data_IF_415572700972
#
_entry.id   IF_415572700972
#
_cell.length_a   1.000
_cell.length_b   1.000
_cell.length_c   1.000
_cell.angle_alpha   90.00
_cell.angle_beta   90.00
_cell.angle_gamma   90.00
#
_symmetry.space_group_name_H-M   'P 1'
#
loop_
_entity.id
_entity.type
_entity.pdbx_description
1 polymer ?
#
# COMPACT_ATOMS: atom_id res chain seq x y z
N UNK A 1 -3.46 20.80 -35.77
CA UNK A 1 -4.19 18.83 -35.53
C UNK A 1 -3.64 18.45 -34.44
N UNK A 2 -4.76 18.17 -33.79
CA UNK A 2 -4.57 18.05 -32.40
C UNK A 2 -4.34 16.34 -32.28
N UNK A 3 -2.92 15.90 -31.94
CA UNK A 3 -2.31 14.60 -31.64
C UNK A 3 -2.70 13.87 -30.65
N UNK A 4 -4.02 13.55 -30.67
CA UNK A 4 -4.50 12.72 -29.22
C UNK A 4 -3.35 11.24 -29.34
N UNK A 5 -2.48 10.96 -28.46
CA UNK A 5 -1.52 9.40 -28.08
C UNK A 5 -0.25 10.18 -28.40
N UNK A 6 0.50 10.86 -28.12
CA UNK A 6 1.74 10.90 -28.35
C UNK A 6 2.62 10.34 -27.09
N UNK A 7 1.82 9.42 -26.26
CA UNK A 7 2.36 8.29 -24.90
C UNK A 7 3.88 9.30 -24.27
N UNK A 8 3.53 10.76 -24.06
CA UNK A 8 4.16 12.02 -23.74
C UNK A 8 5.59 11.70 -24.48
N UNK A 9 5.75 11.56 -25.48
CA UNK A 9 6.71 12.36 -26.72
C UNK A 9 6.75 13.17 -27.18
N UNK A 10 7.61 14.51 -27.26
CA UNK A 10 8.03 15.36 -27.73
C UNK A 10 8.62 15.48 -28.86
N UNK A 11 8.81 15.71 -30.11
CA UNK A 11 9.74 15.33 -30.85
C UNK A 11 10.49 16.88 -31.01
N UNK A 12 11.64 17.05 -31.16
CA UNK A 12 12.59 18.16 -31.08
C UNK A 12 13.74 17.86 -32.88
N UNK A 13 13.61 18.82 -33.49
CA UNK A 13 14.07 18.92 -34.60
C UNK A 13 14.85 19.43 -34.99
N UNK A 14 15.31 20.22 -33.67
CA UNK A 14 16.44 21.63 -33.97
C UNK A 14 16.70 21.45 -32.17
N UNK A 15 18.13 21.44 -31.99
CA UNK A 15 18.34 21.46 -30.25
C UNK A 15 18.02 23.51 -29.47
N UNK A 16 17.81 23.90 -30.68
CA UNK A 16 17.44 25.61 -30.54
C UNK A 16 16.01 25.27 -29.73
N UNK A 17 15.26 24.45 -30.23
CA UNK A 17 13.79 24.26 -29.63
C UNK A 17 13.46 23.43 -28.13
N UNK A 18 15.04 22.91 -27.48
CA UNK A 18 14.80 22.00 -26.51
C UNK A 18 14.70 22.70 -25.19
N UNK A 19 14.65 24.18 -25.22
CA UNK A 19 14.05 24.81 -23.97
C UNK A 19 12.43 25.51 -24.25
N UNK A 20 12.14 25.76 -25.48
CA UNK A 20 10.61 26.50 -25.39
C UNK A 20 10.04 24.63 -25.20
N UNK A 21 10.53 23.69 -25.94
CA UNK A 21 10.12 22.13 -25.68
C UNK A 21 9.42 21.93 -24.21
N UNK A 22 10.60 21.78 -23.16
CA UNK A 22 11.03 21.55 -21.84
C UNK A 22 9.71 23.02 -20.59
N UNK A 23 9.63 24.08 -21.27
CA UNK A 23 9.13 25.02 -20.74
C UNK A 23 7.36 24.56 -21.24
N UNK A 24 6.91 23.90 -22.49
CA UNK A 24 6.15 23.24 -22.43
C UNK A 24 5.55 22.10 -21.67
N UNK A 25 6.05 21.54 -21.46
CA UNK A 25 5.71 20.44 -20.87
C UNK A 25 6.05 20.47 -19.25
N UNK A 26 6.43 21.65 -18.59
CA UNK A 26 6.47 21.57 -17.58
C UNK A 26 4.93 22.58 -17.25
N UNK A 27 4.54 23.45 -18.15
CA UNK A 27 3.46 24.13 -18.08
C UNK A 27 2.24 22.85 -18.55
N UNK A 28 2.53 22.02 -18.87
CA UNK A 28 1.18 20.83 -18.97
C UNK A 28 1.23 20.20 -17.95
N UNK A 29 2.28 19.99 -17.20
CA UNK A 29 2.49 19.41 -15.97
C UNK A 29 1.81 20.07 -15.22
N UNK A 30 2.07 21.33 -14.92
CA UNK A 30 1.28 22.16 -14.37
C UNK A 30 -0.35 22.64 -14.56
N UNK A 31 -0.28 22.64 -15.59
CA UNK A 31 -2.11 22.55 -15.80
C UNK A 31 -2.78 21.56 -15.78
N UNK A 32 -2.21 20.22 -15.99
CA UNK A 32 -2.71 19.32 -15.67
C UNK A 32 -2.61 18.55 -14.08
N UNK A 33 -1.61 19.19 -13.26
CA UNK A 33 -1.70 19.33 -11.57
C UNK A 33 -2.92 19.65 -10.75
N UNK A 34 -3.83 20.27 -11.55
CA UNK A 34 -5.12 21.10 -11.17
C UNK A 34 -6.02 20.30 -11.79
N UNK A 35 -5.85 18.85 -12.12
CA UNK A 35 -7.24 17.83 -13.05
C UNK A 35 -7.38 16.92 -12.08
N UNK A 36 -6.77 16.75 -10.76
CA UNK A 36 -7.12 15.64 -9.79
C UNK A 36 -7.46 15.48 -8.93
N UNK A 37 -9.00 14.92 -8.82
CA UNK A 37 -9.62 15.41 -7.56
C UNK A 37 -9.86 13.97 -6.84
N UNK A 38 -9.79 14.31 -5.88
CA UNK A 38 -9.90 12.81 -4.81
C UNK A 38 -11.49 13.36 -4.48
N UNK A 39 -12.27 11.97 -4.80
CA UNK A 39 -13.87 12.13 -3.96
C UNK A 39 -13.52 11.24 -2.77
N UNK A 40 -14.07 11.70 -1.56
CA UNK A 40 -14.37 10.92 -0.48
C UNK A 40 -15.68 10.71 -0.54
N UNK A 41 -15.95 9.10 -0.39
CA UNK A 41 -17.21 9.02 -0.02
C UNK A 41 -17.37 8.08 0.69
N UNK A 42 -18.57 8.58 1.58
CA UNK A 42 -19.09 7.21 3.03
C UNK A 42 -20.44 6.57 2.87
N UNK A 43 -20.54 5.47 2.58
CA UNK A 43 -21.92 4.85 2.42
C UNK A 43 -22.19 4.35 3.53
N UNK A 44 -23.41 4.69 4.02
CA UNK A 44 -24.10 3.36 5.11
C UNK A 44 -24.34 2.18 4.99
N UNK A 45 -24.35 1.53 3.67
CA UNK A 45 -24.32 0.07 2.85
C UNK A 45 -23.28 -0.46 2.82
N UNK A 46 -23.14 -1.53 3.78
CA UNK A 46 -22.24 -2.72 4.22
C UNK A 46 -22.38 -3.63 3.40
N UNK A 47 -21.28 -4.58 3.04
CA UNK A 47 -21.31 -5.75 2.19
C UNK A 47 -21.22 -6.19 1.04
N UNK A 48 -21.19 -7.13 0.48
CA UNK A 48 -21.24 -7.54 -0.64
C UNK A 48 -21.84 -7.35 -1.20
N UNK A 49 -21.89 -5.93 -2.23
CA UNK A 49 -22.97 -4.90 -2.90
C UNK A 49 -22.06 -4.37 -3.69
N UNK A 50 -22.22 -4.38 -4.81
CA UNK A 50 -21.83 -3.68 -5.72
C UNK A 50 -22.72 -2.29 -5.62
N UNK A 51 -21.70 -0.87 -5.83
CA UNK A 51 -22.35 0.69 -5.79
C UNK A 51 -21.76 1.13 -7.18
N UNK A 52 -22.74 2.22 -7.59
CA UNK A 52 -22.36 2.87 -9.02
C UNK A 52 -22.69 4.25 -7.99
N UNK A 53 -21.32 4.54 -8.32
CA UNK A 53 -20.76 5.66 -8.49
C UNK A 53 -21.09 6.96 -9.86
N UNK A 54 -21.41 7.99 -9.48
CA UNK A 54 -22.03 8.73 -10.67
C UNK A 54 -21.43 9.96 -10.38
N UNK A 55 -20.49 10.81 -11.07
CA UNK A 55 -20.10 12.26 -10.99
C UNK A 55 -20.75 12.62 -12.02
N UNK A 56 -21.75 14.10 -11.82
CA UNK A 56 -22.40 14.98 -12.44
C UNK A 56 -22.02 16.63 -12.66
N UNK A 57 -21.28 16.92 -13.65
CA UNK A 57 -21.34 18.56 -13.61
C UNK A 57 -22.69 18.98 -13.99
N UNK A 58 -22.98 19.92 -12.64
CA UNK A 58 -24.53 20.70 -12.63
C UNK A 58 -24.29 21.19 -13.65
N UNK A 59 -25.13 21.88 -14.73
CA UNK A 59 -25.69 22.66 -15.27
C UNK A 59 -24.77 22.81 -16.44
N UNK A 60 -23.86 21.35 -16.89
CA UNK A 60 -23.36 21.16 -18.21
C UNK A 60 -24.15 20.97 -19.55
N UNK A 61 -24.21 21.89 -20.16
CA UNK A 61 -25.46 21.59 -21.42
C UNK A 61 -25.38 20.35 -22.23
N UNK A 62 -24.47 19.71 -21.96
CA UNK A 62 -24.37 18.46 -22.37
C UNK A 62 -24.41 17.33 -21.39
N UNK A 63 -24.99 16.09 -21.30
CA UNK A 63 -25.30 15.39 -20.33
C UNK A 63 -23.98 14.83 -20.60
N UNK A 64 -22.94 14.95 -19.45
CA UNK A 64 -22.08 14.45 -19.26
C UNK A 64 -21.51 13.55 -17.57
N UNK A 65 -22.37 12.52 -17.31
CA UNK A 65 -21.48 11.74 -16.60
C UNK A 65 -20.52 10.62 -16.50
N UNK A 66 -19.64 10.63 -15.61
CA UNK A 66 -18.41 9.79 -15.19
C UNK A 66 -19.27 8.64 -14.35
N UNK A 67 -18.93 7.71 -14.68
CA UNK A 67 -19.37 6.54 -13.76
C UNK A 67 -18.71 5.70 -13.52
N UNK A 68 -18.19 4.98 -12.26
CA UNK A 68 -17.22 3.78 -11.68
C UNK A 68 -18.59 3.06 -11.02
N UNK A 69 -18.18 1.65 -10.75
CA UNK A 69 -18.74 0.84 -9.75
C UNK A 69 -17.58 0.40 -9.17
N UNK A 70 -18.07 -0.09 -7.66
CA UNK A 70 -17.00 -0.54 -6.78
C UNK A 70 -18.11 -1.49 -5.92
N UNK A 71 -17.34 -2.62 -5.50
CA UNK A 71 -18.17 -3.37 -4.63
C UNK A 71 -17.33 -3.17 -3.03
N UNK A 72 -18.28 -3.14 -2.12
CA UNK A 72 -18.17 -2.70 -0.97
C UNK A 72 -17.50 -3.99 0.09
N UNK A 73 -17.15 -5.46 -0.13
CA UNK A 73 -17.14 -6.50 0.52
C UNK A 73 -15.78 -6.28 1.51
N UNK A 74 -14.61 -5.53 0.80
CA UNK A 74 -13.42 -5.41 1.64
C UNK A 74 -13.78 -3.93 2.12
N UNK A 75 -14.21 -2.85 2.44
CA UNK A 75 -14.86 -2.05 3.10
C UNK A 75 -14.40 -2.11 4.42
N UNK A 76 -13.78 -1.09 5.62
CA UNK A 76 -13.97 -1.71 6.73
C UNK A 76 -14.16 -0.38 7.65
N UNK A 77 -14.57 -0.50 8.79
CA UNK A 77 -14.49 0.90 9.67
C UNK A 77 -13.23 0.73 10.51
N UNK A 78 -12.43 1.36 9.90
CA UNK A 78 -11.23 1.54 10.85
C UNK A 78 -11.60 2.55 12.20
N UNK A 79 -10.93 1.88 13.41
CA UNK A 79 -10.80 2.95 14.59
C UNK A 79 -9.42 3.52 14.01
N UNK A 80 -9.14 4.69 14.87
CA UNK A 80 -7.88 5.02 14.50
C UNK A 80 -6.91 4.26 15.55
N UNK A 81 -6.10 4.22 14.58
CA UNK A 81 -4.87 3.42 14.63
C UNK A 81 -4.04 2.84 13.76
N UNK A 82 -2.96 1.86 13.96
CA UNK A 82 -2.36 1.08 12.98
C UNK A 82 -2.62 -0.10 12.53
N UNK A 83 -2.79 -0.50 10.95
CA UNK A 83 -3.30 -1.64 10.51
C UNK A 83 -1.83 -2.28 9.28
N UNK A 84 -2.32 -3.44 9.53
CA UNK A 84 -1.35 -4.71 9.05
C UNK A 84 -1.96 -4.93 7.59
N UNK A 85 -1.33 -5.00 6.37
CA UNK A 85 -2.09 -5.71 5.35
C UNK A 85 -0.81 -6.41 4.58
N UNK A 86 -1.00 -7.44 3.74
CA UNK A 86 -0.46 -8.22 3.06
C UNK A 86 0.00 -7.11 1.80
N UNK A 87 0.46 -7.99 0.79
CA UNK A 87 0.83 -7.48 -0.59
C UNK A 87 -0.58 -7.10 -0.99
N UNK A 88 -1.82 -7.90 -1.19
CA UNK A 88 -3.01 -7.99 -1.55
C UNK A 88 -3.62 -7.32 -1.14
N UNK A 89 -3.68 -6.36 -0.13
CA UNK A 89 -4.29 -5.09 0.55
C UNK A 89 -4.79 -6.15 1.63
N UNK A 90 -5.02 -7.21 1.80
CA UNK A 90 -6.05 -7.97 3.07
C UNK A 90 -5.27 -7.82 4.64
N UNK A 91 -6.06 -7.06 5.47
CA UNK A 91 -5.92 -7.07 7.06
C UNK A 91 -5.38 -8.21 7.47
N UNK A 92 -4.04 -8.43 8.22
CA UNK A 92 -3.69 -9.61 8.62
C UNK A 92 -3.76 -9.13 10.40
N UNK A 93 -4.06 -8.23 10.91
CA UNK A 93 -3.37 -7.91 12.48
C UNK A 93 -3.69 -8.45 13.40
N UNK A 94 -4.78 -9.53 13.17
CA UNK A 94 -5.84 -10.43 14.32
C UNK A 94 -4.76 -11.77 13.47
N UNK A 95 -4.10 -11.82 12.63
CA UNK A 95 -4.06 -13.45 12.12
C UNK A 95 -2.81 -13.84 12.69
N UNK A 96 -2.36 -14.96 13.09
CA UNK A 96 -1.08 -15.81 13.67
C UNK A 96 -0.77 -15.88 11.85
N UNK A 97 0.14 -15.10 11.48
CA UNK A 97 1.11 -15.15 10.36
C UNK A 97 1.98 -16.32 10.35
N UNK A 98 1.95 -17.39 9.35
CA UNK A 98 2.80 -18.47 9.82
C UNK A 98 4.50 -17.38 8.36
N UNK A 99 5.49 -18.00 9.37
CA UNK A 99 6.79 -17.42 9.30
C UNK A 99 7.61 -19.29 8.60
N UNK A 100 8.69 -19.30 8.11
CA UNK A 100 9.84 -20.30 8.25
C UNK A 100 11.14 -20.10 8.55
N UNK A 101 11.63 -20.55 9.35
CA UNK A 101 12.57 -20.47 9.79
C UNK A 101 13.97 -20.36 9.28
N UNK A 102 14.57 -19.63 8.59
CA UNK A 102 15.71 -19.27 7.72
C UNK A 102 14.59 -19.45 6.05
N UNK A 103 13.56 -18.95 5.97
CA UNK A 103 13.17 -19.38 4.60
C UNK A 103 12.97 -18.21 4.03
N UNK A 104 11.72 -17.92 3.30
CA UNK A 104 11.58 -16.68 2.96
C UNK A 104 10.68 -15.39 3.32
N UNK A 105 11.44 -14.32 3.65
CA UNK A 105 10.77 -13.57 4.59
C UNK A 105 8.96 -12.90 4.17
N UNK A 106 8.45 -12.32 5.40
CA UNK A 106 6.77 -12.27 4.84
C UNK A 106 6.91 -10.57 4.29
N UNK A 107 6.61 -10.19 3.64
CA UNK A 107 6.34 -8.74 3.48
C UNK A 107 4.43 -8.01 3.90
N UNK A 108 5.02 -6.94 4.87
CA UNK A 108 3.46 -6.28 5.71
C UNK A 108 4.08 -5.20 5.03
N UNK A 109 3.01 -4.42 5.24
CA UNK A 109 2.79 -2.68 4.94
C UNK A 109 1.86 -2.20 6.19
N UNK A 110 2.15 -1.37 6.63
CA UNK A 110 1.63 -0.70 7.52
C UNK A 110 0.84 0.80 7.50
N UNK A 111 -0.37 0.87 7.90
CA UNK A 111 -1.03 2.46 7.72
C UNK A 111 -1.75 2.81 9.12
N UNK A 112 -1.15 3.84 9.49
CA UNK A 112 -2.22 4.66 10.68
C UNK A 112 -3.33 5.48 9.80
N UNK A 113 -4.19 4.78 10.33
CA UNK A 113 -5.98 5.72 10.26
C UNK A 113 -6.16 6.50 11.34
N UNK A 114 -6.75 7.34 11.06
CA UNK A 114 -7.25 8.48 11.92
C UNK A 114 -5.78 9.65 12.80
N UNK A 115 -4.79 9.10 11.83
CA UNK A 115 -3.95 10.52 12.34
C UNK A 115 -3.57 11.70 11.62
N UNK A 116 -3.28 13.06 12.14
CA UNK A 116 -3.41 14.03 11.83
C UNK A 116 -2.11 14.79 10.90
N UNK A 117 -0.70 13.73 11.22
CA UNK A 117 0.25 13.74 10.71
C UNK A 117 1.08 12.69 9.44
N UNK A 118 1.23 13.43 8.67
CA UNK A 118 2.38 11.99 7.95
C UNK A 118 3.04 10.74 9.00
N UNK A 119 2.83 9.29 8.52
CA UNK A 119 3.22 9.06 10.20
C UNK A 119 4.93 8.73 9.86
N UNK A 120 5.37 7.99 10.74
CA UNK A 120 6.54 7.59 10.82
C UNK A 120 6.59 6.31 11.58
N UNK A 121 7.27 5.35 10.76
CA UNK A 121 6.92 3.79 11.52
C UNK A 121 8.45 3.79 12.39
N UNK A 122 8.12 3.18 13.58
CA UNK A 122 8.87 2.66 14.49
C UNK A 122 8.83 1.23 14.68
N UNK A 123 10.36 0.00 14.69
CA UNK A 123 9.67 -1.19 14.72
C UNK A 123 10.39 -1.74 15.60
N UNK A 124 9.66 -2.92 16.63
CA UNK A 124 10.49 -3.41 17.51
C UNK A 124 9.95 -5.02 17.48
N UNK A 125 10.93 -5.56 17.47
CA UNK A 125 10.20 -7.46 17.22
C UNK A 125 11.57 -8.03 18.27
N UNK A 126 10.95 -9.25 18.30
CA UNK A 126 11.46 -10.46 18.89
C UNK A 126 13.22 -10.57 18.34
N UNK A 127 13.96 -11.11 19.05
CA UNK A 127 15.25 -11.53 18.96
C UNK A 127 15.31 -12.34 18.01
N UNK A 128 14.04 -13.42 17.95
CA UNK A 128 14.36 -14.87 17.19
C UNK A 128 13.93 -13.75 15.25
N UNK A 129 13.61 -12.63 15.34
CA UNK A 129 13.02 -12.34 13.96
C UNK A 129 14.36 -11.21 13.44
N UNK A 130 14.17 -10.86 12.58
CA UNK A 130 14.78 -9.63 11.45
C UNK A 130 13.62 -9.00 10.73
N UNK A 131 13.71 -7.74 10.74
CA UNK A 131 12.78 -6.93 9.55
C UNK A 131 13.95 -5.71 8.83
N UNK A 132 13.54 -5.98 7.64
CA UNK A 132 14.28 -5.34 6.63
C UNK A 132 13.33 -4.40 6.04
N UNK A 133 13.62 -2.84 6.45
CA UNK A 133 12.85 -2.02 5.92
C UNK A 133 13.14 -1.65 4.25
N UNK A 134 11.96 -1.95 3.33
CA UNK A 134 11.53 -1.67 2.15
C UNK A 134 11.45 -0.29 1.24
N UNK A 135 11.28 0.62 2.36
CA UNK A 135 11.26 1.88 2.23
C UNK A 135 11.35 2.65 2.88
N UNK A 136 11.46 4.02 2.69
CA UNK A 136 12.37 5.47 3.65
C UNK A 136 11.47 5.43 5.09
N UNK A 137 10.12 5.70 5.18
CA UNK A 137 9.08 6.08 6.52
C UNK A 137 9.04 4.51 7.16
N UNK A 138 9.48 3.37 6.53
CA UNK A 138 9.14 1.78 7.12
C UNK A 138 7.73 1.17 7.30
N UNK A 139 6.84 2.23 6.27
CA UNK A 139 5.63 1.33 5.77
C UNK A 139 5.92 0.28 5.28
N UNK A 140 6.69 -0.25 4.52
CA UNK A 140 6.75 -1.41 3.94
C UNK A 140 8.21 -2.38 4.37
N UNK A 141 8.00 -3.74 5.31
CA UNK A 141 9.12 -4.33 5.59
C UNK A 141 9.09 -5.58 5.12
N UNK A 142 9.89 -6.12 5.09
CA UNK A 142 10.18 -8.01 5.44
C UNK A 142 10.44 -8.35 6.15
N UNK A 143 9.75 -9.51 7.04
CA UNK A 143 10.00 -9.91 8.09
C UNK A 143 10.78 -11.44 8.20
N UNK A 144 11.95 -11.77 8.70
CA UNK A 144 12.62 -13.14 8.47
C UNK A 144 12.15 -13.82 9.74
N UNK A 145 11.75 -14.81 9.98
CA UNK A 145 12.21 -16.11 11.25
C UNK A 145 13.85 -16.36 10.87
N UNK A 146 14.67 -16.10 12.00
CA UNK A 146 16.19 -16.56 11.86
C UNK A 146 16.32 -17.96 12.10
N UNK A 147 17.28 -18.30 11.32
CA UNK A 147 17.51 -19.91 11.14
C UNK A 147 17.39 -20.82 12.14
N UNK A 148 17.91 -19.73 13.28
CA UNK A 148 17.71 -20.49 15.00
C UNK A 148 16.65 -20.58 15.63
N UNK A 149 15.29 -20.01 15.32
CA UNK A 149 14.67 -19.80 15.28
C UNK A 149 13.60 -21.31 15.69
N UNK A 150 12.63 -21.72 17.21
CA UNK A 150 12.27 -22.59 17.13
C UNK A 150 11.10 -23.13 16.69
N UNK A 151 10.52 -24.43 16.20
CA UNK A 151 9.36 -24.52 15.95
C UNK A 151 8.65 -24.37 16.72
N UNK A 152 7.07 -23.75 16.22
CA UNK A 152 5.62 -23.56 16.57
C UNK A 152 6.00 -22.28 17.90
N UNK A 153 6.76 -21.61 17.61
CA UNK A 153 7.21 -20.41 18.75
C UNK A 153 6.08 -19.20 18.22
N UNK A 154 5.79 -19.18 19.03
CA UNK A 154 4.77 -17.17 19.04
C UNK A 154 5.63 -16.11 19.32
N UNK A 155 5.92 -15.31 18.11
CA UNK A 155 6.50 -13.86 18.24
C UNK A 155 5.65 -13.27 17.77
N UNK A 156 6.04 -11.97 18.01
CA UNK A 156 5.30 -10.38 18.04
C UNK A 156 6.22 -9.71 17.99
N UNK A 157 5.60 -8.65 16.96
CA UNK A 157 6.39 -7.64 16.47
C UNK A 157 5.21 -6.18 16.42
N UNK A 158 6.10 -5.08 17.21
CA UNK A 158 5.26 -3.67 17.72
C UNK A 158 5.35 -3.02 16.83
N UNK A 159 4.54 -2.42 16.22
CA UNK A 159 4.92 -0.49 15.21
C UNK A 159 4.19 0.07 16.52
N UNK A 160 5.37 0.98 16.27
CA UNK A 160 4.51 2.52 16.39
C UNK A 160 4.89 3.50 15.63
N UNK A 161 3.96 4.24 15.23
CA UNK A 161 3.91 5.69 15.17
C UNK A 161 4.45 6.72 15.89
N UNK A 162 5.63 6.93 15.52
CA UNK A 162 5.83 7.86 16.75
C UNK A 162 5.74 9.39 16.46
N UNK A 163 4.79 9.79 15.44
CA UNK A 163 4.13 11.09 15.37
C UNK A 163 2.77 11.03 15.82
N UNK A 164 1.96 9.84 15.35
CA UNK A 164 0.44 10.07 15.60
C UNK A 164 0.08 9.75 17.59
N UNK A 165 1.45 9.31 17.91
CA UNK A 165 1.11 8.20 19.13
C UNK A 165 0.33 6.94 18.48
N UNK A 166 0.32 6.14 17.97
CA UNK A 166 -0.07 5.19 17.96
C UNK A 166 0.56 3.88 17.84
N UNK A 167 0.02 2.44 18.80
CA UNK A 167 0.89 1.52 18.08
C UNK A 167 0.16 0.23 18.13
N UNK A 168 0.66 -0.46 17.42
CA UNK A 168 -0.56 -1.55 17.50
C UNK A 168 0.90 -3.08 17.12
N UNK A 169 -0.02 -4.69 17.54
CA UNK A 169 1.08 -5.71 17.50
C UNK A 169 0.17 -6.33 16.57
N UNK A 170 1.84 -7.37 15.43
CA UNK A 170 0.86 -8.73 15.12
C UNK A 170 2.07 -9.56 15.43
N UNK A 171 1.12 -10.87 15.48
CA UNK A 171 2.04 -12.25 15.67
C UNK A 171 2.47 -13.43 14.79
N UNK A 172 3.32 -13.74 14.82
CA UNK A 172 3.56 -14.73 13.45
C UNK A 172 4.35 -16.12 14.73
N UNK A 173 3.65 -17.10 14.11
CA UNK A 173 3.72 -18.46 14.37
C UNK A 173 5.15 -19.04 13.48
N UNK A 174 6.13 -19.26 14.30
CA UNK A 174 7.48 -19.83 13.50
C UNK A 174 7.35 -21.46 13.04
N UNK A 175 7.63 -21.86 12.02
CA UNK A 175 7.34 -23.20 11.43
C UNK A 175 8.89 -23.85 10.82
N UNK A 176 9.51 -25.21 10.93
CA UNK A 176 10.54 -25.42 10.38
C UNK A 176 10.69 -25.93 8.99
N UNK A 177 11.09 -25.63 7.96
CA UNK A 177 11.42 -26.45 6.91
C UNK A 177 11.60 -27.66 7.31
N UNK A 178 10.78 -29.29 6.81
CA UNK A 178 11.37 -30.21 6.92
C UNK A 178 12.50 -30.50 5.55
N UNK A 179 13.76 -30.52 5.11
CA UNK A 179 14.40 -31.06 4.40
C UNK A 179 14.01 -32.42 4.54
N UNK A 180 13.61 -33.32 3.91
CA UNK A 180 13.17 -34.97 3.27
C UNK A 180 14.64 -35.31 3.33
N UNK A 181 15.88 -35.56 4.06
CA UNK A 181 17.03 -36.23 4.14
C UNK A 181 16.76 -37.81 3.16
N UNK A 182 16.13 -37.97 1.57
CA UNK A 182 16.43 -38.92 0.64
C UNK A 182 18.12 -39.54 1.58
N UNK A 183 17.92 -40.36 2.03
CA UNK A 183 18.86 -41.43 2.17
C UNK A 183 19.07 -41.96 1.12
N UNK A 184 20.66 -42.16 0.42
CA UNK A 184 20.65 -43.30 -0.75
C UNK A 184 21.14 -44.61 0.08
N UNK A 185 20.43 -45.37 -0.25
CA UNK A 185 20.59 -46.55 -0.19
C UNK A 185 21.91 -47.23 -1.32
#
# INVERSE_FOLDING_TARGET
MSLIGNNGFYPISDINQLTSTLLSIQQQLTDLSNSFYWLEYQTPKRGNFNHLLQVLIVNNPINSILEASFNSLKFSDPSPGIYFTDADGTLIGNQLVPLTAGGEGYEIFVSTYGGTSNPVYQWASDTLLSIQSLNSNNSHVKVFAKSNAQNQTVVNITVSDTINNYSNQISFIISKSFRKNYARK
#
